data_IF_071652816314
#
_entry.id   IF_071652816314
#
_cell.length_a   1.000
_cell.length_b   1.000
_cell.length_c   1.000
_cell.angle_alpha   90.00
_cell.angle_beta   90.00
_cell.angle_gamma   90.00
#
_symmetry.space_group_name_H-M   'P 1'
#
loop_
_entity.id
_entity.type
_entity.pdbx_description
1 polymer ?
#
# COMPACT_ATOMS: atom_id res chain seq x y z
N UNK A 1 23.11 -68.09 -11.12
CA UNK A 1 24.05 -67.28 -11.07
C UNK A 1 22.83 -66.04 -11.94
N UNK A 2 22.52 -64.98 -11.34
CA UNK A 2 21.29 -64.18 -11.38
C UNK A 2 21.91 -62.69 -10.89
N UNK A 3 22.69 -62.22 -12.11
CA UNK A 3 22.98 -60.68 -11.57
C UNK A 3 22.01 -59.73 -11.27
N UNK A 4 21.64 -59.14 -9.96
CA UNK A 4 20.89 -58.03 -9.55
C UNK A 4 21.31 -56.70 -10.37
N UNK A 5 20.28 -56.28 -11.30
CA UNK A 5 20.55 -54.45 -11.81
C UNK A 5 21.03 -53.42 -10.69
N UNK A 6 22.07 -52.91 -9.98
CA UNK A 6 21.90 -51.61 -9.58
C UNK A 6 20.82 -50.53 -9.66
N UNK A 7 20.33 -50.48 -8.33
CA UNK A 7 19.05 -49.13 -8.25
C UNK A 7 20.35 -47.85 -8.22
N UNK A 8 20.17 -47.36 -9.06
CA UNK A 8 20.74 -45.93 -9.33
C UNK A 8 19.77 -45.21 -8.01
N UNK A 9 20.40 -44.64 -7.36
CA UNK A 9 20.16 -43.36 -6.72
C UNK A 9 19.25 -42.26 -7.87
N UNK A 10 17.76 -42.16 -7.45
CA UNK A 10 17.08 -41.15 -7.84
C UNK A 10 18.04 -39.63 -7.68
N UNK A 11 17.88 -39.19 -9.22
CA UNK A 11 17.21 -37.51 -8.50
C UNK A 11 16.75 -37.40 -8.00
N UNK A 12 16.78 -36.35 -6.69
CA UNK A 12 16.40 -35.56 -5.40
C UNK A 12 16.15 -34.37 -5.93
N UNK A 13 14.72 -34.96 -7.00
CA UNK A 13 14.09 -33.58 -7.58
C UNK A 13 14.23 -32.56 -6.06
N UNK A 14 14.80 -31.75 -6.20
CA UNK A 14 14.70 -30.56 -4.95
C UNK A 14 13.46 -29.80 -5.26
N UNK A 15 12.10 -30.31 -5.11
CA UNK A 15 11.52 -29.93 -5.06
C UNK A 15 11.30 -28.64 -3.84
N UNK A 16 11.58 -27.57 -4.56
CA UNK A 16 11.39 -26.03 -3.57
C UNK A 16 10.03 -25.93 -3.14
N UNK A 17 9.87 -26.62 -2.00
CA UNK A 17 8.26 -26.35 -1.17
C UNK A 17 8.88 -24.78 -1.20
N UNK A 18 8.01 -24.20 -2.06
CA UNK A 18 7.08 -23.08 -1.59
C UNK A 18 6.55 -22.62 -0.81
N UNK A 19 7.03 -22.40 0.59
CA UNK A 19 5.61 -23.34 1.94
C UNK A 19 4.85 -21.81 1.55
N UNK A 20 3.64 -21.97 0.58
CA UNK A 20 2.74 -20.90 1.10
C UNK A 20 2.47 -20.53 2.34
N UNK A 21 3.56 -19.28 3.05
CA UNK A 21 3.24 -18.69 3.89
C UNK A 21 1.28 -17.69 3.32
N UNK A 22 0.13 -18.12 3.68
CA UNK A 22 -0.84 -17.70 4.07
C UNK A 22 -0.94 -16.19 4.55
N UNK A 23 -0.50 -15.55 4.42
CA UNK A 23 0.02 -14.18 4.75
C UNK A 23 -1.33 -14.02 5.34
N UNK A 24 -1.92 -13.92 6.62
CA UNK A 24 -2.58 -13.83 7.81
C UNK A 24 -3.14 -12.32 7.28
N UNK A 25 -4.38 -12.34 6.47
CA UNK A 25 -4.86 -11.18 5.91
C UNK A 25 -5.95 -10.19 6.99
N UNK A 26 -5.28 -9.90 7.73
CA UNK A 26 -5.77 -8.92 8.97
C UNK A 26 -6.99 -8.34 8.08
N UNK A 27 -8.12 -8.21 7.71
CA UNK A 27 -8.97 -7.55 7.23
C UNK A 27 -9.26 -6.42 8.36
N UNK A 28 -9.25 -5.17 7.61
CA UNK A 28 -9.44 -3.64 8.72
C UNK A 28 -10.59 -2.83 8.28
N UNK A 29 -10.74 -2.37 8.48
CA UNK A 29 -12.20 -1.88 7.79
C UNK A 29 -11.40 -0.90 6.65
N UNK A 30 -10.74 -0.26 7.00
CA UNK A 30 -9.70 0.78 5.67
C UNK A 30 -9.68 -0.18 4.21
N UNK A 31 -9.59 -1.61 4.16
CA UNK A 31 -9.49 -2.70 3.40
C UNK A 31 -10.77 -2.09 2.54
N UNK A 32 -11.62 -2.37 3.45
CA UNK A 32 -13.26 -2.57 3.46
C UNK A 32 -13.87 -0.75 2.45
N UNK A 33 -13.48 -0.08 3.11
CA UNK A 33 -13.15 1.10 2.38
C UNK A 33 -12.34 1.29 0.85
N UNK A 34 -11.65 1.36 1.02
CA UNK A 34 -10.95 1.12 -0.30
C UNK A 34 -11.24 -0.20 -1.25
N UNK A 35 -11.70 -0.75 -1.10
CA UNK A 35 -12.39 -2.17 -1.78
C UNK A 35 -13.84 -1.58 -2.29
N UNK A 36 -14.40 -1.16 -1.40
CA UNK A 36 -15.98 -0.41 -1.60
C UNK A 36 -15.39 0.78 -2.46
N UNK A 37 -15.24 1.96 -2.93
CA UNK A 37 -14.44 2.95 -3.47
C UNK A 37 -13.67 2.35 -4.76
N UNK A 38 -13.25 1.70 -4.76
CA UNK A 38 -13.04 1.18 -5.91
C UNK A 38 -13.75 0.16 -6.86
N UNK A 39 -14.86 -0.83 -6.74
CA UNK A 39 -16.08 -0.99 -6.62
C UNK A 39 -17.09 -0.05 -7.59
N UNK A 40 -16.79 1.00 -6.58
CA UNK A 40 -17.67 2.21 -6.96
C UNK A 40 -17.24 2.71 -8.61
N UNK A 41 -15.73 2.78 -8.42
CA UNK A 41 -15.10 3.48 -9.23
C UNK A 41 -15.77 2.82 -10.76
N UNK A 42 -15.44 1.57 -10.49
CA UNK A 42 -15.49 0.36 -11.50
C UNK A 42 -16.89 0.47 -12.24
N UNK A 43 -17.46 0.57 -11.48
CA UNK A 43 -19.17 0.55 -11.60
C UNK A 43 -19.18 2.02 -12.80
N UNK A 44 -18.94 3.04 -12.17
CA UNK A 44 -18.79 4.80 -12.50
C UNK A 44 -17.89 4.29 -13.93
N UNK A 45 -17.03 3.74 -14.35
CA UNK A 45 -16.62 3.93 -15.47
C UNK A 45 -16.67 2.69 -16.45
N UNK A 46 -17.80 1.56 -15.94
CA UNK A 46 -18.87 0.60 -16.94
C UNK A 46 -19.82 1.11 -17.20
N UNK A 47 -20.48 2.09 -16.35
CA UNK A 47 -21.61 2.92 -16.66
C UNK A 47 -20.93 3.91 -17.82
N UNK A 48 -20.43 4.68 -18.13
CA UNK A 48 -19.40 5.60 -18.78
C UNK A 48 -19.14 4.61 -20.21
N UNK A 49 -18.72 3.52 -19.78
CA UNK A 49 -18.45 2.86 -21.77
C UNK A 49 -20.07 2.60 -22.18
N UNK A 50 -20.81 1.63 -21.30
CA UNK A 50 -22.19 1.51 -21.55
C UNK A 50 -23.03 2.65 -22.17
N UNK A 51 -22.95 3.39 -21.68
CA UNK A 51 -23.63 5.18 -22.18
C UNK A 51 -23.21 5.55 -23.73
N UNK A 52 -21.77 5.40 -23.25
CA UNK A 52 -21.16 5.96 -24.61
C UNK A 52 -20.85 5.25 -25.84
N UNK A 53 -21.12 3.87 -25.79
CA UNK A 53 -20.40 2.97 -26.60
C UNK A 53 -22.33 2.31 -26.97
N UNK A 54 -23.19 1.91 -26.12
CA UNK A 54 -24.05 1.17 -26.31
C UNK A 54 -25.37 1.89 -26.72
N UNK A 55 -25.71 2.90 -25.98
CA UNK A 55 -26.41 4.36 -25.41
C UNK A 55 -26.38 5.04 -26.65
N UNK A 56 -25.08 5.40 -27.05
CA UNK A 56 -24.78 6.35 -27.90
C UNK A 56 -25.23 7.82 -27.57
N UNK A 57 -25.09 7.68 -26.05
CA UNK A 57 -25.43 9.30 -24.73
C UNK A 57 -24.00 9.07 -24.23
N UNK A 58 -23.38 10.57 -23.97
CA UNK A 58 -22.18 10.23 -23.29
C UNK A 58 -22.68 11.44 -21.83
N UNK A 59 -22.08 10.80 -20.73
CA UNK A 59 -23.06 11.24 -19.50
C UNK A 59 -21.59 12.23 -18.92
N UNK A 60 -21.25 13.32 -19.28
CA UNK A 60 -20.21 13.93 -18.51
C UNK A 60 -20.05 14.03 -17.34
N UNK A 61 -20.67 13.92 -16.78
CA UNK A 61 -20.32 13.95 -15.30
C UNK A 61 -20.17 12.30 -14.85
N UNK A 62 -19.72 11.09 -15.70
CA UNK A 62 -19.73 10.09 -15.09
C UNK A 62 -18.29 9.79 -15.33
N UNK A 63 -17.21 11.00 -15.99
CA UNK A 63 -16.38 11.00 -16.44
C UNK A 63 -15.43 11.79 -15.42
N UNK A 64 -16.31 12.94 -14.81
CA UNK A 64 -15.57 13.66 -13.77
C UNK A 64 -15.46 12.93 -12.38
N UNK A 65 -16.47 12.37 -11.96
CA UNK A 65 -16.68 11.26 -11.01
C UNK A 65 -15.52 10.28 -10.93
N UNK A 66 -15.30 9.31 -12.20
CA UNK A 66 -14.47 8.65 -12.06
C UNK A 66 -13.01 9.44 -11.86
N UNK A 67 -12.56 10.11 -12.30
CA UNK A 67 -11.65 11.09 -12.07
C UNK A 67 -11.35 11.20 -10.95
N UNK A 68 -12.33 11.73 -10.01
CA UNK A 68 -12.03 12.21 -8.56
C UNK A 68 -12.49 10.68 -7.61
N UNK A 69 -13.37 9.33 -7.77
CA UNK A 69 -12.78 8.52 -7.59
C UNK A 69 -11.47 7.65 -7.59
N UNK A 70 -11.01 7.64 -8.82
CA UNK A 70 -9.33 7.07 -9.06
C UNK A 70 -8.36 7.98 -7.45
N UNK A 71 -8.46 9.11 -7.43
CA UNK A 71 -7.43 10.52 -6.57
C UNK A 71 -8.31 9.33 -5.32
N UNK A 72 -9.12 9.37 -4.81
CA UNK A 72 -9.55 8.42 -3.52
C UNK A 72 -8.69 7.22 -3.20
N UNK A 73 -9.20 6.44 -4.25
CA UNK A 73 -8.51 4.83 -4.14
C UNK A 73 -7.44 5.40 -3.95
N UNK A 74 -6.72 5.87 -4.85
CA UNK A 74 -5.30 5.72 -4.69
C UNK A 74 -4.69 5.87 -3.25
N UNK A 75 -5.10 7.50 -2.69
CA UNK A 75 -4.89 8.08 -1.28
C UNK A 75 -5.41 6.56 -0.33
N UNK A 76 -6.37 6.36 -0.10
CA UNK A 76 -6.95 5.54 0.71
C UNK A 76 -6.08 4.26 1.05
N UNK A 77 -5.95 3.83 -0.97
CA UNK A 77 -5.09 2.58 -1.22
C UNK A 77 -3.97 2.80 -0.40
N UNK A 78 -3.39 3.88 -0.71
CA UNK A 78 -1.43 3.93 -0.23
C UNK A 78 -1.69 3.89 1.29
N UNK A 79 -2.95 4.24 2.39
CA UNK A 79 -2.95 4.26 4.08
C UNK A 79 -2.72 2.53 3.72
N UNK A 80 -3.28 1.53 3.22
CA UNK A 80 -3.06 0.16 3.34
C UNK A 80 -2.26 -0.36 2.95
N UNK A 81 -1.11 0.12 1.86
CA UNK A 81 0.45 -0.33 1.64
C UNK A 81 1.89 -0.04 3.06
N UNK A 82 1.20 1.32 3.22
CA UNK A 82 2.15 2.00 4.33
C UNK A 82 1.93 1.32 5.59
N UNK A 83 1.04 0.72 5.81
CA UNK A 83 0.71 -0.36 6.50
C UNK A 83 1.16 -1.95 6.96
N UNK A 84 1.78 -2.16 5.60
CA UNK A 84 2.55 -3.62 5.34
C UNK A 84 4.12 -2.63 5.54
N UNK A 85 4.38 -1.73 5.62
CA UNK A 85 5.67 -1.69 6.11
C UNK A 85 6.93 -2.21 5.00
N UNK A 86 6.32 -3.26 3.99
CA UNK A 86 7.38 -3.42 3.27
C UNK A 86 8.35 -3.15 2.19
N UNK A 87 9.34 -2.76 2.71
CA UNK A 87 10.08 -1.43 1.61
C UNK A 87 11.45 -2.80 1.15
N UNK A 88 11.32 -3.79 0.64
CA UNK A 88 12.56 -4.73 -0.09
C UNK A 88 13.73 -3.82 -0.36
N UNK A 89 13.55 -3.04 -0.72
CA UNK A 89 15.08 -2.56 -1.13
C UNK A 89 16.09 -1.57 0.07
N UNK A 90 15.01 -1.73 1.71
CA UNK A 90 15.89 -1.33 2.87
C UNK A 90 16.08 -2.45 3.55
N UNK A 91 15.93 -3.70 3.04
CA UNK A 91 15.98 -5.27 3.86
C UNK A 91 16.81 -5.43 2.80
N UNK A 92 16.86 -5.48 1.73
CA UNK A 92 18.04 -5.77 0.32
C UNK A 92 19.80 -5.04 1.24
N UNK A 93 19.57 -3.69 1.24
CA UNK A 93 20.96 -2.94 1.98
C UNK A 93 21.22 -3.31 3.48
N UNK A 94 19.94 -3.54 4.26
CA UNK A 94 19.98 -3.96 5.63
C UNK A 94 20.94 -5.36 5.31
N UNK A 95 21.25 -6.10 4.41
CA UNK A 95 21.86 -7.45 4.31
C UNK A 95 23.49 -6.68 4.48
N UNK A 96 23.58 -5.71 3.85
CA UNK A 96 25.11 -5.53 3.59
C UNK A 96 25.67 -4.64 4.93
N UNK A 97 25.02 -4.53 5.77
CA UNK A 97 25.34 -3.48 7.04
C UNK A 97 25.37 -4.34 8.31
N UNK A 98 26.80 -4.07 9.30
CA UNK A 98 26.71 -4.34 10.44
C UNK A 98 25.76 -4.10 11.22
N UNK A 99 25.15 -4.62 12.10
CA UNK A 99 23.49 -4.41 13.49
C UNK A 99 23.66 -3.06 14.02
N UNK A 100 24.96 -2.61 13.90
CA UNK A 100 24.19 -0.90 14.81
C UNK A 100 23.97 0.20 13.76
N UNK A 101 24.82 -0.10 12.06
CA UNK A 101 24.87 0.65 11.74
C UNK A 101 23.17 0.61 10.80
N UNK A 102 22.66 -0.61 11.25
CA UNK A 102 21.05 -1.11 10.72
C UNK A 102 20.42 -0.46 11.18
N UNK A 103 20.18 -0.72 12.31
CA UNK A 103 19.71 0.27 13.26
C UNK A 103 19.09 2.22 13.13
N UNK A 104 20.73 2.25 12.76
CA UNK A 104 20.39 3.48 12.34
C UNK A 104 19.96 4.04 11.34
N UNK A 105 19.98 3.40 10.62
CA UNK A 105 19.72 3.34 9.17
C UNK A 105 18.29 3.51 9.27
N UNK A 106 17.26 2.44 9.76
CA UNK A 106 15.78 1.97 9.67
C UNK A 106 15.13 3.42 10.98
N UNK A 107 16.09 3.91 12.05
CA UNK A 107 15.35 4.53 12.31
C UNK A 107 15.42 6.17 11.35
N UNK A 108 16.34 6.70 10.59
CA UNK A 108 16.26 7.17 9.50
C UNK A 108 15.54 7.21 8.66
N UNK A 109 15.23 5.63 8.34
CA UNK A 109 14.20 5.83 7.44
C UNK A 109 12.58 6.07 7.69
N UNK A 110 12.30 5.40 8.85
CA UNK A 110 11.16 5.24 9.49
C UNK A 110 10.87 7.02 9.61
N UNK A 111 11.74 7.84 10.59
CA UNK A 111 11.68 9.11 10.92
C UNK A 111 11.42 10.34 9.42
N UNK A 112 12.52 9.97 7.99
CA UNK A 112 12.42 10.09 6.95
C UNK A 112 10.72 9.88 6.45
N UNK A 113 10.22 8.84 6.34
CA UNK A 113 9.02 8.35 5.91
C UNK A 113 7.76 9.39 6.75
N UNK A 114 8.33 9.25 8.25
CA UNK A 114 7.05 10.29 9.55
C UNK A 114 7.51 11.63 8.97
N UNK A 115 8.45 12.19 8.10
CA UNK A 115 8.12 13.59 8.61
C UNK A 115 7.53 14.32 6.47
N UNK A 116 7.91 12.92 5.78
CA UNK A 116 7.56 13.18 4.21
C UNK A 116 5.91 12.97 4.48
N UNK A 117 5.30 11.81 5.13
CA UNK A 117 3.63 11.45 5.46
C UNK A 117 2.84 13.03 6.51
N UNK A 118 4.10 13.34 7.23
CA UNK A 118 3.43 14.44 8.14
C UNK A 118 3.29 15.58 6.97
N UNK A 119 4.20 16.40 6.47
CA UNK A 119 4.22 17.23 5.10
C UNK A 119 3.05 17.01 4.22
N UNK A 120 3.08 15.83 3.97
CA UNK A 120 1.77 15.76 2.66
C UNK A 120 0.78 15.97 3.36
N UNK A 121 0.30 15.47 4.99
CA UNK A 121 -0.91 15.69 5.68
C UNK A 121 -1.26 17.26 5.90
N UNK A 122 0.25 17.77 5.81
CA UNK A 122 0.05 19.09 6.37
C UNK A 122 -0.31 20.14 5.27
N UNK A 123 0.01 19.69 4.34
CA UNK A 123 -0.67 20.35 2.51
C UNK A 123 -1.63 19.42 2.24
N UNK A 124 -2.33 18.36 2.49
CA UNK A 124 -3.59 18.43 1.93
C UNK A 124 -4.65 19.21 2.60
N UNK A 125 -4.63 19.50 4.35
CA UNK A 125 -5.29 20.51 4.64
C UNK A 125 -5.45 21.51 4.09
N UNK A 126 -4.22 22.73 4.04
CA UNK A 126 -4.24 23.55 3.29
C UNK A 126 -4.78 23.56 1.76
N UNK A 127 -4.77 22.65 1.43
CA UNK A 127 -5.14 22.91 -0.28
C UNK A 127 -7.15 22.52 0.19
N UNK A 128 -7.44 21.48 1.26
CA UNK A 128 -8.81 21.73 1.18
C UNK A 128 -9.32 23.09 1.64
N UNK A 129 -8.47 23.85 2.94
CA UNK A 129 -9.06 25.22 3.20
C UNK A 129 -8.82 26.10 1.58
N UNK A 130 -8.62 26.22 0.84
CA UNK A 130 -8.08 26.89 -0.68
C UNK A 130 -9.50 26.67 -1.50
N UNK A 131 -9.39 25.38 -1.83
CA UNK A 131 -10.64 24.82 -2.77
C UNK A 131 -11.96 25.01 -2.16
N UNK A 132 -12.54 25.24 -0.96
CA UNK A 132 -13.79 25.49 -0.78
C UNK A 132 -14.57 26.36 -1.76
N UNK A 133 -13.74 27.07 -2.78
CA UNK A 133 -14.31 28.23 -2.84
C UNK A 133 -14.68 27.90 -4.64
N UNK A 134 -13.38 26.45 -4.79
CA UNK A 134 -13.83 26.22 -5.98
C UNK A 134 -14.84 25.28 -6.63
N UNK A 135 -15.68 25.35 -7.63
CA UNK A 135 -16.83 24.40 -8.03
C UNK A 135 -16.31 23.62 -8.91
N UNK A 136 -16.97 21.90 -8.68
CA UNK A 136 -16.58 20.98 -9.81
C UNK A 136 -17.12 21.56 -11.32
N UNK A 137 -16.55 21.29 -12.06
CA UNK A 137 -17.17 21.61 -13.67
C UNK A 137 -17.91 21.39 -14.13
N UNK A 138 -18.69 19.62 -13.66
CA UNK A 138 -20.17 19.69 -14.37
C UNK A 138 -21.22 19.75 -13.53
N UNK A 139 -20.59 18.74 -11.88
CA UNK A 139 -21.07 18.44 -10.66
C UNK A 139 -21.22 20.31 -9.85
N UNK A 140 -22.13 20.59 -9.23
CA UNK A 140 -22.32 22.17 -8.90
C UNK A 140 -21.88 21.75 -7.61
N UNK A 141 -20.90 20.83 -7.34
CA UNK A 141 -20.15 20.20 -5.89
C UNK A 141 -18.67 21.13 -5.90
N UNK A 142 -18.55 21.42 -4.01
CA UNK A 142 -17.51 22.26 -3.68
C UNK A 142 -16.01 21.20 -3.90
N UNK A 143 -14.85 21.72 -4.61
CA UNK A 143 -14.01 21.03 -5.32
C UNK A 143 -13.37 20.40 -3.38
N UNK A 144 -13.36 21.07 -2.51
CA UNK A 144 -12.80 20.14 -1.32
C UNK A 144 -13.66 18.82 -0.59
N UNK A 145 -14.33 18.83 -1.17
CA UNK A 145 -14.72 17.30 -1.17
C UNK A 145 -13.58 15.90 -1.98
N UNK A 146 -13.31 16.34 -2.96
CA UNK A 146 -12.03 15.37 -3.81
C UNK A 146 -10.93 15.84 -2.71
N UNK A 147 -10.27 16.88 -2.66
CA UNK A 147 -9.47 16.95 -1.86
C UNK A 147 -9.62 16.90 -0.37
N UNK A 148 -10.56 16.51 0.34
CA UNK A 148 -11.08 16.15 1.79
C UNK A 148 -10.77 14.98 1.27
N UNK A 149 -11.31 13.68 0.39
CA UNK A 149 -10.86 12.35 0.32
C UNK A 149 -8.92 12.09 0.58
N UNK A 150 -8.26 13.14 -0.32
CA UNK A 150 -6.96 13.11 -0.05
C UNK A 150 -6.64 13.62 1.25
N UNK A 151 -7.17 14.50 1.98
CA UNK A 151 -6.38 15.04 3.49
C UNK A 151 -6.84 13.48 4.25
N UNK A 152 -7.83 12.71 4.38
CA UNK A 152 -8.71 11.62 5.10
C UNK A 152 -7.71 10.40 4.62
N UNK A 153 -7.22 10.20 3.19
CA UNK A 153 -6.07 9.02 3.01
C UNK A 153 -4.87 9.71 3.87
N UNK A 154 -4.05 10.88 3.72
CA UNK A 154 -3.15 11.08 4.46
C UNK A 154 -3.05 11.47 5.41
N UNK A 155 -4.41 11.35 6.54
CA UNK A 155 -4.29 11.44 8.11
C UNK A 155 -4.02 9.89 8.11
N UNK A 156 -5.26 8.54 7.64
CA UNK A 156 -5.00 8.15 8.04
C UNK A 156 -3.23 7.58 7.72
N UNK A 157 -2.62 7.48 6.71
CA UNK A 157 -0.98 7.66 6.87
C UNK A 157 -0.40 7.90 7.78
N UNK A 158 -0.70 9.04 7.47
CA UNK A 158 0.19 9.56 9.10
C UNK A 158 -0.12 8.92 10.42
N UNK A 159 -1.05 8.51 10.82
CA UNK A 159 -1.76 8.06 12.27
C UNK A 159 -0.94 6.35 11.95
N UNK A 160 -0.95 5.39 11.19
CA UNK A 160 -0.19 4.56 10.91
C UNK A 160 1.48 4.56 11.08
N UNK A 161 1.99 5.61 10.06
CA UNK A 161 3.47 5.73 10.75
C UNK A 161 3.55 6.17 11.82
N UNK A 162 3.20 6.69 12.59
CA UNK A 162 3.08 7.42 13.49
C UNK A 162 3.26 5.89 14.72
N UNK A 163 2.22 5.39 14.65
CA UNK A 163 2.18 4.05 15.54
C UNK A 163 3.13 3.17 15.41
N UNK A 164 3.46 2.93 13.96
CA UNK A 164 4.35 2.23 13.25
C UNK A 164 5.91 2.76 14.11
N UNK A 165 6.35 4.37 13.94
CA UNK A 165 7.49 4.87 14.67
C UNK A 165 7.60 4.55 16.11
N UNK A 166 6.46 4.61 16.78
CA UNK A 166 6.51 4.33 17.90
C UNK A 166 6.59 2.82 18.56
N UNK A 167 5.86 2.12 18.18
CA UNK A 167 6.87 0.84 18.52
C UNK A 167 7.78 0.16 17.93
N UNK A 168 8.46 0.79 16.72
CA UNK A 168 10.11 0.21 16.06
C UNK A 168 10.53 0.70 17.15
N UNK A 169 10.17 1.95 17.77
CA UNK A 169 11.46 3.11 18.51
C UNK A 169 11.28 2.15 20.13
N UNK A 170 10.03 1.69 20.21
CA UNK A 170 10.04 0.85 21.54
C UNK A 170 10.87 -0.61 21.85
N UNK A 171 10.87 -0.87 20.30
CA UNK A 171 11.79 -2.30 20.25
C UNK A 171 12.80 -2.20 20.04
N UNK A 172 13.27 -0.53 19.85
CA UNK A 172 15.09 -0.73 19.68
C UNK A 172 15.19 -1.08 17.98
N UNK A 173 14.23 -0.91 16.52
CA UNK A 173 14.57 -1.45 15.87
C UNK A 173 14.73 -2.81 15.55
N UNK A 174 14.91 -3.64 16.60
CA UNK A 174 15.17 -5.07 16.98
C UNK A 174 14.22 -6.08 15.92
N UNK A 175 13.12 -5.84 16.00
CA UNK A 175 12.31 -6.64 15.51
C UNK A 175 12.75 -6.80 13.54
N UNK A 176 12.69 -5.41 12.95
CA UNK A 176 13.26 -5.76 11.96
C UNK A 176 14.42 -6.42 11.78
N UNK A 177 15.22 -6.03 12.52
CA UNK A 177 16.50 -6.95 12.27
C UNK A 177 16.29 -8.41 12.51
N UNK A 178 15.35 -8.84 13.14
CA UNK A 178 15.17 -10.32 13.67
C UNK A 178 14.52 -10.93 11.95
N UNK A 179 13.52 -10.43 11.39
CA UNK A 179 13.05 -10.63 10.42
C UNK A 179 13.80 -10.66 9.44
N UNK A 180 14.35 -10.16 8.73
CA UNK A 180 16.01 -10.03 8.06
C UNK A 180 16.85 -11.00 8.43
N UNK A 181 17.02 -11.69 9.56
CA UNK A 181 17.90 -13.15 10.16
C UNK A 181 17.40 -14.17 9.99
N UNK A 182 15.60 -14.29 9.85
CA UNK A 182 14.86 -15.33 9.85
C UNK A 182 14.63 -15.68 8.04
N UNK A 183 14.48 -14.86 7.65
CA UNK A 183 14.82 -14.70 5.93
C UNK A 183 15.54 -15.25 5.42
N UNK A 184 17.12 -15.80 5.94
CA UNK A 184 18.01 -15.80 5.58
C UNK A 184 18.97 -17.08 6.00
N UNK A 185 17.53 -18.06 6.99
CA UNK A 185 18.00 -19.47 7.15
C UNK A 185 17.00 -20.54 6.38
N UNK A 186 17.00 -20.00 5.30
CA UNK A 186 16.67 -20.86 4.30
C UNK A 186 17.96 -21.40 3.38
N UNK A 187 19.14 -22.46 4.00
CA UNK A 187 19.86 -23.41 2.81
C UNK A 187 19.35 -24.11 2.97
#
# INVERSE_FOLDING_TARGET
MSASPASQPGADEHLIFVEDVDPEIEHRLEDWIAFAVFWAMGAIVFLQFFTRYVLNDSLAWTEEIARYALIWVTFIGAAVVVRKNSHIAVEVLLHFLPAGSARLLLALVDLAKLLFIGLLAYFSITIVERMQWQRMVIIDLPMSIVYGGVALGCFLMLMRQVITFFRNARDGWNTAQKSIGEGLIVD
#
